data_IF_182483772383
#
_entry.id   IF_182483772383
#
_cell.length_a   1.000
_cell.length_b   1.000
_cell.length_c   1.000
_cell.angle_alpha   90.00
_cell.angle_beta   90.00
_cell.angle_gamma   90.00
#
_symmetry.space_group_name_H-M   'P 1'
#
loop_
_entity.id
_entity.type
_entity.pdbx_description
1 polymer ?
#
# COMPACT_ATOMS: atom_id res chain seq x y z
N UNK A 1 -7.07 -24.88 15.08
CA UNK A 1 -5.88 -24.63 14.90
C UNK A 1 -6.60 -23.07 14.49
N UNK A 2 -6.27 -22.29 15.37
CA UNK A 2 -6.35 -20.83 15.36
C UNK A 2 -5.35 -19.79 14.28
N UNK A 3 -5.98 -19.32 13.43
CA UNK A 3 -5.40 -18.39 12.12
C UNK A 3 -5.42 -17.25 12.74
N UNK A 4 -5.47 -16.52 13.63
CA UNK A 4 -4.57 -15.41 14.86
C UNK A 4 -3.84 -16.00 15.36
N UNK A 5 -2.26 -15.59 15.49
CA UNK A 5 -1.29 -15.54 15.42
C UNK A 5 -0.78 -14.80 17.03
N UNK A 6 -1.07 -13.68 16.83
CA UNK A 6 -0.80 -12.27 17.49
C UNK A 6 -2.11 -12.08 18.95
N UNK A 7 -2.01 -12.02 19.82
CA UNK A 7 -2.53 -11.85 20.89
C UNK A 7 -2.74 -9.94 21.25
N UNK A 8 -1.92 -9.59 20.87
CA UNK A 8 -1.47 -7.77 20.95
C UNK A 8 -2.11 -6.92 19.83
N UNK A 9 -2.94 -6.33 20.20
CA UNK A 9 -3.68 -5.56 19.77
C UNK A 9 -3.31 -4.09 18.85
N UNK A 10 -2.16 -4.00 19.30
CA UNK A 10 -0.60 -3.28 18.16
C UNK A 10 -0.21 -3.32 17.33
N UNK A 11 0.16 -5.10 16.95
CA UNK A 11 0.20 -5.43 16.13
C UNK A 11 -0.68 -5.51 14.97
N UNK A 12 -1.56 -5.00 15.25
CA UNK A 12 -3.25 -5.20 14.05
C UNK A 12 -2.76 -3.74 13.56
N UNK A 13 -2.71 -3.64 12.16
CA UNK A 13 -2.96 -2.10 12.01
C UNK A 13 -3.09 -2.61 10.11
N UNK A 14 -3.07 -1.44 9.10
CA UNK A 14 -3.69 -1.66 8.16
C UNK A 14 -2.18 -1.60 7.60
N UNK A 15 -2.07 -2.93 6.78
CA UNK A 15 -1.09 -3.30 5.71
C UNK A 15 -0.21 -3.91 6.99
N UNK A 16 -0.63 -4.59 8.19
CA UNK A 16 0.46 -5.17 9.37
C UNK A 16 0.05 -6.46 9.69
N UNK A 17 -0.92 -7.23 8.09
CA UNK A 17 -1.33 -8.62 8.35
C UNK A 17 -0.10 -9.66 8.83
N UNK A 18 1.15 -9.69 8.15
CA UNK A 18 1.87 -9.98 8.67
C UNK A 18 2.48 -10.27 9.78
N UNK A 19 2.32 -11.71 10.88
CA UNK A 19 2.86 -11.91 12.05
C UNK A 19 1.88 -11.47 12.79
N UNK A 20 0.55 -11.22 12.39
CA UNK A 20 -0.83 -11.43 13.32
C UNK A 20 -1.67 -12.52 12.69
N UNK A 21 -1.62 -12.66 11.34
CA UNK A 21 -2.46 -13.84 10.97
C UNK A 21 -1.56 -14.74 10.33
N UNK A 22 -2.36 -16.17 9.95
CA UNK A 22 -1.91 -17.44 8.85
C UNK A 22 -2.78 -17.22 8.49
N UNK A 23 -3.06 -16.39 6.90
CA UNK A 23 -3.82 -17.09 6.04
C UNK A 23 -3.81 -18.88 5.63
N UNK A 24 -5.02 -19.16 6.06
CA UNK A 24 -5.41 -20.82 5.15
C UNK A 24 -4.73 -21.18 3.98
N UNK A 25 -4.82 -20.48 2.66
CA UNK A 25 -4.64 -21.11 2.07
C UNK A 25 -3.20 -20.23 0.91
N UNK A 26 -2.48 -19.45 1.63
CA UNK A 26 -1.90 -18.19 0.92
C UNK A 26 -0.72 -18.21 1.66
N UNK A 27 0.77 -18.07 1.52
CA UNK A 27 1.58 -17.41 1.87
C UNK A 27 1.92 -15.81 2.10
N UNK A 28 2.35 -15.30 3.27
CA UNK A 28 2.44 -13.58 3.48
C UNK A 28 3.21 -13.12 2.03
N UNK A 29 3.90 -13.82 1.22
CA UNK A 29 5.01 -13.66 0.10
C UNK A 29 4.16 -13.35 -0.87
N UNK A 30 3.21 -14.37 -1.15
CA UNK A 30 2.19 -14.42 -2.59
C UNK A 30 1.16 -13.31 -2.45
N UNK A 31 0.63 -13.20 -1.09
CA UNK A 31 -0.36 -12.05 -0.69
C UNK A 31 0.38 -10.79 -1.04
N UNK A 32 1.19 -10.74 -0.27
CA UNK A 32 2.79 -9.15 -0.77
C UNK A 32 2.99 -9.06 -2.08
N UNK A 33 2.94 -10.08 -2.91
CA UNK A 33 3.27 -9.65 -4.42
C UNK A 33 2.42 -8.84 -4.80
N UNK A 34 1.34 -9.68 -4.69
CA UNK A 34 -0.39 -9.29 -5.82
C UNK A 34 -0.80 -7.92 -4.87
N UNK A 35 -0.63 -7.54 -3.64
CA UNK A 35 -0.91 -6.18 -3.35
C UNK A 35 0.10 -5.55 -3.75
N UNK A 36 1.17 -5.51 -4.09
CA UNK A 36 2.27 -4.56 -4.40
C UNK A 36 1.77 -4.06 -5.61
N UNK A 37 1.64 -5.41 -6.65
CA UNK A 37 1.06 -5.52 -8.15
C UNK A 37 -0.20 -4.69 -8.16
N UNK A 38 -1.36 -5.19 -7.26
CA UNK A 38 -2.06 -3.90 -7.36
C UNK A 38 -2.01 -2.29 -7.21
N UNK A 39 -1.43 -2.49 -6.17
CA UNK A 39 -0.68 -1.13 -5.74
C UNK A 39 -0.08 -0.06 -6.48
N UNK A 40 1.02 -0.82 -7.63
CA UNK A 40 1.54 -0.64 -8.48
C UNK A 40 0.40 0.06 -9.48
N UNK A 41 -0.11 -1.28 -9.59
CA UNK A 41 -0.85 -0.96 -10.80
C UNK A 41 -2.21 0.63 -11.09
N UNK A 42 -2.73 0.64 -9.48
CA UNK A 42 -3.38 1.86 -9.53
C UNK A 42 -2.40 3.31 -9.84
N UNK A 43 -1.76 3.05 -8.75
CA UNK A 43 -0.95 4.55 -8.28
C UNK A 43 0.00 5.05 -10.19
N UNK A 44 0.44 3.94 -10.20
CA UNK A 44 0.85 4.02 -11.51
C UNK A 44 0.08 3.83 -12.85
N UNK A 45 -0.86 4.20 -12.59
CA UNK A 45 -1.82 4.37 -14.17
C UNK A 45 -1.69 5.66 -14.53
N UNK A 46 -1.47 5.95 -16.10
CA UNK A 46 -1.62 7.26 -16.64
C UNK A 46 -2.33 8.09 -16.36
N UNK A 47 -3.93 7.60 -16.14
CA UNK A 47 -5.07 8.58 -16.02
C UNK A 47 -4.66 8.98 -14.30
N UNK A 48 -4.68 8.32 -13.28
CA UNK A 48 -4.10 8.65 -11.98
C UNK A 48 -3.22 9.64 -11.51
N UNK A 49 -2.08 9.27 -12.72
CA UNK A 49 -0.99 10.22 -12.56
C UNK A 49 -1.56 11.64 -13.19
N UNK A 50 -2.25 11.99 -14.43
CA UNK A 50 -2.25 13.09 -15.16
C UNK A 50 -3.68 13.80 -13.94
N UNK A 51 -4.33 13.12 -13.39
CA UNK A 51 -5.38 13.61 -12.92
C UNK A 51 -5.06 14.33 -11.31
N UNK A 52 -3.85 13.30 -10.68
CA UNK A 52 -3.00 13.94 -9.51
C UNK A 52 -2.30 15.00 -9.63
N UNK A 53 -1.50 15.12 -10.79
CA UNK A 53 -0.51 15.92 -11.25
C UNK A 53 -1.60 17.59 -11.68
N UNK A 54 -2.79 16.98 -12.32
CA UNK A 54 -3.84 18.33 -12.42
C UNK A 54 -4.15 19.30 -11.06
N UNK A 55 -4.85 18.16 -10.20
CA UNK A 55 -5.06 18.60 -9.08
C UNK A 55 -3.58 19.20 -8.01
N UNK A 56 -2.37 18.97 -8.29
CA UNK A 56 -1.22 19.54 -7.65
C UNK A 56 -0.93 20.49 -8.06
N UNK A 57 -1.36 20.77 -9.47
CA UNK A 57 -0.67 22.46 -9.95
C UNK A 57 -2.01 23.13 -9.68
N UNK A 58 -2.99 22.60 -9.35
CA UNK A 58 -4.30 23.76 -8.86
C UNK A 58 -3.85 24.07 -7.38
N UNK A 59 -3.54 23.32 -6.80
CA UNK A 59 -3.55 23.36 -5.43
C UNK A 59 -1.84 23.83 -4.92
N UNK A 60 -1.20 23.82 -5.42
CA UNK A 60 0.10 24.73 -5.42
C UNK A 60 1.11 23.63 -4.33
N UNK A 61 1.01 21.95 -4.94
CA UNK A 61 1.60 21.41 -4.18
C UNK A 61 2.57 20.52 -4.94
N UNK A 62 2.46 20.78 -5.84
CA UNK A 62 3.59 19.48 -6.60
C UNK A 62 4.97 19.25 -6.02
N UNK A 63 5.48 20.65 -5.40
CA UNK A 63 6.84 19.76 -5.33
C UNK A 63 6.45 19.13 -3.74
N UNK A 64 6.01 18.95 -2.79
CA UNK A 64 5.79 18.21 -1.85
C UNK A 64 4.95 16.57 -2.48
N UNK A 65 4.31 16.87 -3.50
CA UNK A 65 3.38 15.50 -3.87
C UNK A 65 4.59 14.70 -5.12
N UNK A 66 5.61 15.33 -5.56
CA UNK A 66 7.00 14.63 -5.95
C UNK A 66 7.91 14.42 -5.16
N UNK A 67 8.00 14.94 -4.18
CA UNK A 67 8.57 14.35 -2.86
C UNK A 67 8.34 13.05 -1.81
N UNK A 68 7.10 13.52 -1.75
CA UNK A 68 5.94 12.19 -1.42
C UNK A 68 6.22 11.05 -2.46
N UNK A 69 6.18 10.97 -3.47
CA UNK A 69 5.86 10.05 -4.50
C UNK A 69 7.44 9.47 -4.76
N UNK A 70 8.45 10.15 -4.00
CA UNK A 70 10.28 9.56 -4.13
C UNK A 70 10.58 8.97 -3.04
N UNK A 71 10.02 9.42 -2.22
CA UNK A 71 10.07 8.35 -0.77
C UNK A 71 8.93 7.42 -0.67
N UNK A 72 7.35 7.23 -1.08
CA UNK A 72 6.88 6.11 -1.60
C UNK A 72 7.80 5.06 -1.89
N UNK A 73 7.98 3.99 -0.83
CA UNK A 73 8.75 2.37 -1.42
C UNK A 73 7.25 2.13 -1.64
N UNK A 74 7.72 1.76 -3.22
CA UNK A 74 7.06 1.23 -4.31
C UNK A 74 7.06 -0.29 -4.51
#
# INVERSE_FOLDING_TARGET
KGYIISSNWDDYGFHKGEGVYNHPTLSWSVIKKHLDFAYRSFYLSPGFIIRRLGKSIKQGTIIKDIKTFLKTKW
#
